data_IF_832920081604
#
_entry.id   IF_832920081604
#
_cell.length_a   1.000
_cell.length_b   1.000
_cell.length_c   1.000
_cell.angle_alpha   90.00
_cell.angle_beta   90.00
_cell.angle_gamma   90.00
#
_symmetry.space_group_name_H-M   'P 1'
#
loop_
_entity.id
_entity.type
_entity.pdbx_description
1 polymer ?
2 branched ?
3 non-polymer ?
4 non-polymer ?
5 water ?
#
# COMPACT_ATOMS: atom_id res chain seq x y z
N UNK A 6 -5.05 28.89 31.19
CA UNK A 6 -3.86 28.76 32.09
C UNK A 6 -3.34 27.32 32.12
N UNK A 7 -3.99 26.48 32.93
CA UNK A 7 -3.61 25.07 33.07
C UNK A 7 -4.47 24.23 32.12
N UNK A 8 -5.04 24.89 31.12
CA UNK A 8 -5.94 24.26 30.16
C UNK A 8 -5.07 23.47 29.16
N UNK A 9 -4.92 22.18 29.45
CA UNK A 9 -4.11 21.16 28.72
C UNK A 9 -3.73 21.38 27.25
N UNK A 10 -2.70 20.65 26.82
CA UNK A 10 -2.15 20.79 25.46
C UNK A 10 -1.83 19.41 24.84
N UNK A 11 -1.83 19.35 23.50
CA UNK A 11 -1.61 18.12 22.73
C UNK A 11 -0.65 18.41 21.56
N UNK A 12 0.40 17.62 21.42
CA UNK A 12 1.34 17.81 20.33
C UNK A 12 1.09 16.81 19.20
N UNK A 13 0.81 17.34 18.01
CA UNK A 13 0.46 16.55 16.85
C UNK A 13 1.58 16.71 15.85
N UNK A 14 2.24 15.59 15.50
CA UNK A 14 3.35 15.62 14.54
C UNK A 14 2.94 14.97 13.24
N UNK A 15 3.12 15.70 12.14
CA UNK A 15 2.78 15.17 10.84
C UNK A 15 3.78 15.59 9.78
N UNK A 16 3.80 14.83 8.70
CA UNK A 16 4.59 15.11 7.54
C UNK A 16 4.13 16.44 6.95
N UNK A 17 5.02 17.09 6.22
CA UNK A 17 4.73 18.37 5.57
C UNK A 17 3.43 18.40 4.80
N UNK A 18 3.11 17.30 4.10
CA UNK A 18 1.90 17.22 3.31
C UNK A 18 0.59 17.26 4.07
N UNK A 19 0.63 17.11 5.38
CA UNK A 19 -0.58 17.15 6.19
C UNK A 19 -0.64 18.35 7.14
N UNK A 20 0.42 19.17 7.15
CA UNK A 20 0.47 20.32 8.08
C UNK A 20 -0.70 21.27 7.90
N UNK A 21 -0.97 21.68 6.65
CA UNK A 21 -2.10 22.60 6.38
C UNK A 21 -3.45 21.99 6.79
N UNK A 22 -3.61 20.71 6.51
CA UNK A 22 -4.82 19.98 6.86
C UNK A 22 -5.03 19.98 8.37
N UNK A 23 -3.99 19.62 9.11
CA UNK A 23 -4.09 19.60 10.57
C UNK A 23 -4.40 21.03 11.09
N UNK A 24 -3.74 22.04 10.53
CA UNK A 24 -3.99 23.44 10.94
C UNK A 24 -5.42 23.87 10.67
N UNK A 25 -5.97 23.44 9.54
CA UNK A 25 -7.35 23.75 9.21
C UNK A 25 -8.34 23.14 10.22
N UNK A 26 -8.16 21.87 10.55
CA UNK A 26 -9.13 21.20 11.44
C UNK A 26 -8.90 21.33 12.94
N UNK A 27 -7.71 21.74 13.39
CA UNK A 27 -7.46 21.73 14.84
C UNK A 27 -8.36 22.66 15.66
N UNK A 28 -8.76 23.78 15.07
CA UNK A 28 -9.56 24.78 15.77
C UNK A 28 -10.81 24.26 16.46
N UNK A 29 -11.62 23.50 15.72
CA UNK A 29 -12.88 22.98 16.28
C UNK A 29 -12.63 21.96 17.41
N UNK A 30 -11.53 21.22 17.29
CA UNK A 30 -11.13 20.28 18.33
C UNK A 30 -10.70 21.05 19.59
N UNK A 31 -9.89 22.09 19.41
CA UNK A 31 -9.46 22.94 20.52
C UNK A 31 -10.64 23.49 21.31
N UNK A 32 -11.61 24.04 20.59
CA UNK A 32 -12.84 24.60 21.18
C UNK A 32 -13.69 23.56 21.86
N UNK A 33 -13.79 22.40 21.24
CA UNK A 33 -14.65 21.34 21.75
C UNK A 33 -14.08 20.70 23.02
N UNK A 34 -12.77 20.77 23.21
CA UNK A 34 -12.12 20.08 24.33
C UNK A 34 -11.34 20.96 25.31
N UNK A 35 -11.34 22.28 25.12
CA UNK A 35 -10.59 23.21 25.97
C UNK A 35 -9.10 22.80 26.03
N UNK A 36 -8.52 22.61 24.84
CA UNK A 36 -7.14 22.19 24.69
C UNK A 36 -6.45 23.05 23.65
N UNK A 37 -5.12 23.17 23.76
CA UNK A 37 -4.33 23.88 22.75
C UNK A 37 -3.57 22.79 22.00
N UNK A 38 -3.73 22.74 20.68
CA UNK A 38 -3.03 21.77 19.85
C UNK A 38 -1.80 22.45 19.26
N UNK A 39 -0.64 21.84 19.47
CA UNK A 39 0.63 22.30 18.92
C UNK A 39 0.92 21.40 17.73
N UNK A 40 1.06 22.00 16.55
CA UNK A 40 1.33 21.24 15.33
C UNK A 40 2.81 21.33 14.97
N UNK A 41 3.46 20.18 14.85
CA UNK A 41 4.87 20.14 14.45
C UNK A 41 4.98 19.37 13.14
N UNK A 42 5.87 19.82 12.28
CA UNK A 42 6.09 19.17 11.01
C UNK A 42 7.38 18.36 11.07
N UNK A 43 7.30 17.10 10.67
CA UNK A 43 8.46 16.24 10.64
C UNK A 43 8.17 15.01 9.80
N UNK A 44 9.16 14.57 9.02
CA UNK A 44 9.03 13.37 8.20
C UNK A 44 8.40 12.24 9.04
N UNK A 45 7.42 11.55 8.46
CA UNK A 45 6.67 10.50 9.18
C UNK A 45 7.56 9.39 9.71
N UNK A 46 8.43 8.88 8.83
CA UNK A 46 9.33 7.81 9.21
C UNK A 46 10.42 8.26 10.21
N UNK A 47 10.94 9.48 10.08
CA UNK A 47 11.93 9.97 11.02
C UNK A 47 11.33 10.08 12.45
N UNK A 48 10.10 10.55 12.52
CA UNK A 48 9.40 10.64 13.81
C UNK A 48 9.33 9.26 14.52
N UNK A 49 8.92 8.24 13.77
CA UNK A 49 8.80 6.90 14.29
C UNK A 49 10.18 6.28 14.63
N UNK A 50 11.20 6.52 13.80
CA UNK A 50 12.54 5.97 14.14
C UNK A 50 13.11 6.67 15.40
N UNK A 51 12.74 7.92 15.67
CA UNK A 51 13.24 8.62 16.84
C UNK A 51 12.40 8.36 18.08
N UNK A 52 11.22 7.74 17.92
CA UNK A 52 10.30 7.56 19.07
C UNK A 52 10.90 6.79 20.24
N UNK A 53 11.66 5.70 19.98
CA UNK A 53 12.23 4.94 21.10
C UNK A 53 13.17 5.75 22.00
N UNK A 54 13.76 6.82 21.46
CA UNK A 54 14.66 7.71 22.24
C UNK A 54 13.92 8.96 22.72
N UNK A 55 13.07 9.55 21.88
CA UNK A 55 12.30 10.75 22.30
C UNK A 55 11.28 10.44 23.42
N UNK A 56 10.70 9.26 23.35
CA UNK A 56 9.69 8.82 24.30
C UNK A 56 10.11 8.87 25.76
N UNK A 57 11.17 8.12 26.12
CA UNK A 57 11.67 8.19 27.50
C UNK A 57 12.19 9.57 27.90
N UNK A 58 12.66 10.35 26.92
CA UNK A 58 13.14 11.70 27.18
C UNK A 58 12.00 12.69 27.51
N UNK A 59 10.77 12.27 27.22
CA UNK A 59 9.59 13.12 27.39
C UNK A 59 9.48 14.15 26.28
N UNK A 60 10.19 13.95 25.17
CA UNK A 60 10.20 14.90 24.05
C UNK A 60 9.43 14.45 22.79
N UNK A 61 8.82 13.26 22.82
CA UNK A 61 8.10 12.78 21.64
C UNK A 61 6.73 13.42 21.54
N UNK A 62 6.20 13.57 20.32
CA UNK A 62 4.84 14.10 20.16
C UNK A 62 3.82 13.14 20.78
N UNK A 63 2.62 13.64 21.07
CA UNK A 63 1.56 12.80 21.62
C UNK A 63 0.91 11.93 20.59
N UNK A 64 0.67 12.48 19.39
CA UNK A 64 0.05 11.74 18.31
C UNK A 64 0.80 11.99 17.00
N UNK A 65 0.77 11.00 16.13
CA UNK A 65 1.44 11.06 14.84
C UNK A 65 0.78 10.04 13.91
N UNK A 66 1.29 9.90 12.70
CA UNK A 66 0.76 8.92 11.78
C UNK A 66 1.80 7.85 11.52
N UNK A 67 1.34 6.73 10.98
CA UNK A 67 2.21 5.63 10.60
C UNK A 67 1.58 4.83 9.49
N UNK A 68 2.42 4.33 8.58
CA UNK A 68 1.96 3.39 7.57
C UNK A 68 1.40 2.19 8.34
N UNK A 69 0.37 1.54 7.77
CA UNK A 69 -0.23 0.37 8.41
C UNK A 69 0.79 -0.74 8.68
N UNK A 70 1.73 -0.93 7.77
CA UNK A 70 2.70 -2.03 7.93
C UNK A 70 3.64 -1.98 9.14
N UNK A 71 3.76 -0.82 9.77
CA UNK A 71 4.60 -0.59 10.96
C UNK A 71 3.83 -0.49 12.30
N UNK A 72 2.51 -0.34 12.26
CA UNK A 72 1.74 -0.12 13.49
C UNK A 72 1.83 -1.28 14.47
N UNK A 73 1.63 -2.49 13.97
CA UNK A 73 1.72 -3.70 14.80
C UNK A 73 3.08 -3.80 15.48
N UNK A 74 4.13 -3.63 14.71
CA UNK A 74 5.49 -3.70 15.25
C UNK A 74 5.78 -2.65 16.33
N UNK A 75 5.34 -1.40 16.09
CA UNK A 75 5.60 -0.35 17.05
C UNK A 75 4.79 -0.61 18.31
N UNK A 76 3.61 -1.20 18.15
CA UNK A 76 2.76 -1.53 19.29
C UNK A 76 3.38 -2.64 20.12
N UNK A 77 3.85 -3.70 19.47
CA UNK A 77 4.50 -4.82 20.17
C UNK A 77 5.74 -4.39 20.93
N UNK A 78 6.51 -3.49 20.33
CA UNK A 78 7.74 -2.99 20.94
C UNK A 78 7.51 -2.04 22.11
N UNK A 79 6.24 -1.68 22.38
CA UNK A 79 5.92 -0.82 23.50
C UNK A 79 5.96 0.68 23.25
N UNK A 80 6.07 1.10 21.99
CA UNK A 80 6.16 2.53 21.66
C UNK A 80 4.81 3.23 21.41
N UNK A 81 3.76 2.47 21.10
CA UNK A 81 2.43 3.03 20.87
C UNK A 81 1.44 2.58 21.94
N UNK A 82 0.52 3.45 22.30
CA UNK A 82 -0.52 3.12 23.27
C UNK A 82 -1.63 2.32 22.60
N UNK A 83 -2.29 1.44 23.35
CA UNK A 83 -3.50 0.78 22.85
C UNK A 83 -4.58 1.85 22.81
N UNK A 84 -5.37 1.88 21.74
CA UNK A 84 -6.41 2.90 21.55
C UNK A 84 -7.72 2.26 21.16
N UNK A 85 -8.79 3.04 21.26
CA UNK A 85 -10.12 2.56 20.88
C UNK A 85 -10.49 3.19 19.55
N UNK A 86 -11.38 2.51 18.82
CA UNK A 86 -11.88 3.01 17.55
C UNK A 86 -13.26 3.62 17.76
N UNK A 87 -13.28 4.93 18.04
CA UNK A 87 -14.54 5.64 18.26
C UNK A 87 -15.46 5.59 17.05
N UNK A 88 -14.85 5.51 15.88
CA UNK A 88 -15.59 5.45 14.62
C UNK A 88 -15.64 4.04 14.05
N UNK A 89 -15.67 3.05 14.93
CA UNK A 89 -15.71 1.63 14.53
C UNK A 89 -16.89 1.32 13.60
N UNK A 90 -18.05 1.93 13.85
CA UNK A 90 -19.24 1.68 13.01
C UNK A 90 -19.03 2.12 11.57
N UNK A 91 -18.01 2.94 11.33
CA UNK A 91 -17.70 3.42 10.00
C UNK A 91 -16.43 2.79 9.41
N UNK A 92 -15.99 1.66 9.98
CA UNK A 92 -14.83 0.95 9.45
C UNK A 92 -15.15 -0.51 9.10
N UNK A 93 -14.70 -0.97 7.94
CA UNK A 93 -14.79 -2.38 7.58
C UNK A 93 -13.89 -3.16 8.53
N UNK A 94 -14.19 -4.44 8.74
CA UNK A 94 -13.34 -5.32 9.56
C UNK A 94 -11.89 -5.35 9.05
N UNK A 95 -11.70 -5.24 7.74
CA UNK A 95 -10.36 -5.25 7.17
C UNK A 95 -9.53 -4.09 7.68
N UNK A 96 -10.14 -2.92 7.77
CA UNK A 96 -9.42 -1.73 8.22
C UNK A 96 -9.14 -1.76 9.71
N UNK A 97 -10.02 -2.38 10.48
CA UNK A 97 -9.79 -2.60 11.90
C UNK A 97 -8.61 -3.57 12.04
N UNK A 98 -8.55 -4.60 11.19
CA UNK A 98 -7.43 -5.55 11.19
C UNK A 98 -6.06 -4.88 10.90
N UNK A 99 -6.07 -3.80 10.10
CA UNK A 99 -4.84 -3.07 9.72
C UNK A 99 -4.08 -2.49 10.91
N UNK A 100 -4.81 -2.10 11.95
CA UNK A 100 -4.24 -1.47 13.12
C UNK A 100 -4.23 -2.42 14.33
N UNK A 101 -4.40 -3.71 14.08
CA UNK A 101 -4.50 -4.70 15.14
C UNK A 101 -3.41 -5.77 15.07
N UNK A 102 -2.84 -6.12 16.22
CA UNK A 102 -1.88 -7.22 16.32
C UNK A 102 -2.09 -7.87 17.69
N UNK A 103 -2.08 -9.21 17.74
CA UNK A 103 -2.32 -9.95 19.02
C UNK A 103 -3.64 -9.49 19.68
N UNK A 104 -4.68 -9.25 18.89
CA UNK A 104 -5.97 -8.80 19.42
C UNK A 104 -5.87 -7.49 20.22
N UNK A 105 -4.90 -6.63 19.87
CA UNK A 105 -4.76 -5.30 20.50
C UNK A 105 -4.73 -4.23 19.40
N UNK A 106 -5.41 -3.11 19.64
CA UNK A 106 -5.54 -2.03 18.65
C UNK A 106 -4.53 -0.93 18.95
N UNK A 107 -3.69 -0.62 17.96
CA UNK A 107 -2.62 0.39 18.13
C UNK A 107 -2.71 1.65 17.22
N UNK A 108 -3.85 1.85 16.58
CA UNK A 108 -4.06 3.02 15.76
C UNK A 108 -5.46 3.11 15.26
N UNK A 109 -5.77 4.24 14.63
CA UNK A 109 -7.08 4.50 14.04
C UNK A 109 -6.87 4.70 12.54
N UNK A 110 -7.47 3.84 11.70
CA UNK A 110 -7.29 3.99 10.24
C UNK A 110 -7.74 5.33 9.72
N UNK A 111 -6.93 5.90 8.80
CA UNK A 111 -7.18 7.21 8.26
C UNK A 111 -7.15 7.32 6.73
N UNK A 112 -6.23 6.57 6.09
CA UNK A 112 -6.02 6.64 4.65
C UNK A 112 -5.83 5.24 4.12
N UNK A 113 -6.44 4.96 2.97
CA UNK A 113 -6.25 3.66 2.32
C UNK A 113 -5.60 3.89 0.98
N UNK A 114 -4.83 2.91 0.53
CA UNK A 114 -4.25 2.96 -0.79
C UNK A 114 -3.86 1.58 -1.25
N UNK A 115 -3.81 1.40 -2.56
CA UNK A 115 -3.38 0.15 -3.11
C UNK A 115 -3.00 0.43 -4.56
N UNK A 116 -2.44 -0.57 -5.20
CA UNK A 116 -2.05 -0.48 -6.59
C UNK A 116 -3.25 -0.39 -7.51
N UNK A 117 -3.05 0.32 -8.62
CA UNK A 117 -4.09 0.55 -9.60
C UNK A 117 -3.48 0.46 -11.00
N UNK A 118 -4.31 0.55 -12.02
CA UNK A 118 -3.82 0.56 -13.41
C UNK A 118 -3.91 1.98 -13.96
N UNK A 119 -2.76 2.57 -14.30
CA UNK A 119 -2.71 3.86 -14.97
C UNK A 119 -2.68 3.57 -16.45
N UNK A 120 -3.37 4.38 -17.25
CA UNK A 120 -3.31 4.22 -18.70
C UNK A 120 -3.33 5.58 -19.36
N UNK A 121 -2.85 5.63 -20.59
CA UNK A 121 -2.76 6.86 -21.34
C UNK A 121 -3.97 6.98 -22.28
N UNK A 122 -4.84 7.97 -21.99
CA UNK A 122 -6.04 8.19 -22.80
C UNK A 122 -5.74 8.65 -24.23
N UNK A 123 -4.53 9.15 -24.48
CA UNK A 123 -4.12 9.51 -25.86
C UNK A 123 -3.72 8.29 -26.68
N UNK A 124 -3.51 7.14 -26.01
CA UNK A 124 -3.10 5.90 -26.69
C UNK A 124 -4.20 4.83 -26.76
N UNK A 125 -5.05 4.78 -25.73
CA UNK A 125 -6.14 3.82 -25.64
C UNK A 125 -7.51 4.50 -25.56
N UNK A 126 -8.50 3.86 -26.19
CA UNK A 126 -9.89 4.35 -26.19
C UNK A 126 -10.56 4.15 -24.84
N UNK A 127 -10.09 3.17 -24.08
CA UNK A 127 -10.62 2.92 -22.73
C UNK A 127 -9.66 2.06 -21.92
N UNK A 128 -9.89 2.00 -20.61
CA UNK A 128 -9.07 1.19 -19.75
C UNK A 128 -9.22 -0.28 -20.12
N UNK A 129 -8.11 -1.03 -20.24
CA UNK A 129 -8.25 -2.47 -20.48
C UNK A 129 -8.98 -3.10 -19.28
N UNK A 130 -9.90 -4.03 -19.56
CA UNK A 130 -10.71 -4.65 -18.52
C UNK A 130 -10.17 -5.97 -17.94
N UNK A 131 -9.39 -6.69 -18.74
CA UNK A 131 -8.86 -7.97 -18.34
C UNK A 131 -7.40 -8.11 -18.75
N UNK A 132 -6.72 -9.10 -18.16
CA UNK A 132 -5.38 -9.43 -18.61
C UNK A 132 -5.37 -9.96 -20.05
N UNK A 133 -6.48 -10.54 -20.51
CA UNK A 133 -6.58 -10.99 -21.91
C UNK A 133 -6.44 -9.75 -22.80
N UNK A 134 -7.09 -8.66 -22.41
CA UNK A 134 -7.03 -7.37 -23.14
C UNK A 134 -5.58 -6.84 -23.13
N UNK A 135 -4.90 -6.93 -21.99
CA UNK A 135 -3.49 -6.54 -21.92
C UNK A 135 -2.61 -7.41 -22.82
N UNK A 136 -2.88 -8.72 -22.88
CA UNK A 136 -2.10 -9.61 -23.73
C UNK A 136 -2.21 -9.17 -25.21
N UNK A 137 -3.42 -8.80 -25.63
CA UNK A 137 -3.63 -8.37 -27.01
C UNK A 137 -2.97 -7.01 -27.26
N UNK A 138 -3.02 -6.14 -26.25
CA UNK A 138 -2.38 -4.84 -26.32
C UNK A 138 -0.87 -5.02 -26.51
N UNK A 139 -0.30 -6.06 -25.87
CA UNK A 139 1.14 -6.34 -25.97
C UNK A 139 1.57 -6.85 -27.35
N UNK A 140 0.60 -7.08 -28.24
CA UNK A 140 0.87 -7.52 -29.62
C UNK A 140 0.56 -6.40 -30.60
N UNK A 141 0.19 -5.23 -30.09
CA UNK A 141 -0.09 -4.08 -30.94
C UNK A 141 1.29 -3.48 -31.22
N UNK A 142 1.73 -3.54 -32.47
CA UNK A 142 3.06 -3.04 -32.76
C UNK A 142 3.27 -1.52 -32.60
N UNK A 143 2.21 -0.75 -32.40
CA UNK A 143 2.41 0.70 -32.14
C UNK A 143 3.26 0.88 -30.87
N UNK A 144 3.31 -0.17 -30.03
CA UNK A 144 4.07 -0.16 -28.77
C UNK A 144 5.32 -1.06 -28.84
N UNK A 145 5.76 -1.42 -30.05
CA UNK A 145 6.94 -2.26 -30.22
C UNK A 145 8.16 -1.57 -29.66
N UNK A 146 9.06 -2.37 -29.09
CA UNK A 146 10.31 -1.89 -28.51
C UNK A 146 11.35 -2.36 -29.52
N UNK A 147 11.54 -1.54 -30.55
CA UNK A 147 12.35 -1.92 -31.72
C UNK A 147 13.81 -2.35 -31.52
N UNK A 148 14.45 -1.90 -30.45
CA UNK A 148 15.84 -2.30 -30.19
C UNK A 148 15.97 -3.79 -29.81
N UNK A 149 14.84 -4.44 -29.48
CA UNK A 149 14.84 -5.86 -29.12
C UNK A 149 13.72 -6.53 -29.88
N UNK A 150 14.09 -7.46 -30.76
CA UNK A 150 13.14 -8.11 -31.66
C UNK A 150 11.96 -8.79 -30.98
N UNK A 151 10.76 -8.36 -31.36
CA UNK A 151 9.52 -8.92 -30.87
C UNK A 151 9.12 -8.52 -29.45
N UNK A 152 9.74 -7.49 -28.89
CA UNK A 152 9.41 -7.06 -27.53
C UNK A 152 8.47 -5.86 -27.62
N UNK A 153 7.69 -5.67 -26.56
CA UNK A 153 6.63 -4.68 -26.58
C UNK A 153 6.42 -4.09 -25.19
N UNK A 154 6.07 -2.80 -25.15
CA UNK A 154 5.86 -2.08 -23.90
C UNK A 154 4.42 -1.63 -23.73
N UNK A 155 3.48 -2.29 -24.43
CA UNK A 155 2.05 -1.97 -24.35
C UNK A 155 1.59 -1.90 -22.90
N UNK A 156 1.94 -2.95 -22.16
CA UNK A 156 1.64 -3.04 -20.72
C UNK A 156 2.94 -3.35 -19.99
N UNK A 157 3.18 -2.68 -18.87
CA UNK A 157 4.36 -2.95 -18.05
C UNK A 157 3.97 -3.01 -16.59
N UNK A 158 4.63 -3.91 -15.85
CA UNK A 158 4.46 -4.01 -14.38
C UNK A 158 5.80 -4.43 -13.77
N UNK A 159 6.17 -3.80 -12.66
CA UNK A 159 7.44 -4.08 -12.01
C UNK A 159 7.39 -5.40 -11.23
N UNK A 160 7.19 -6.50 -11.95
CA UNK A 160 7.01 -7.78 -11.31
C UNK A 160 8.25 -8.41 -10.63
N UNK A 161 9.43 -7.81 -10.78
CA UNK A 161 10.61 -8.28 -10.05
C UNK A 161 10.49 -7.86 -8.57
N UNK A 162 9.65 -6.85 -8.32
CA UNK A 162 9.42 -6.32 -6.98
C UNK A 162 8.20 -7.07 -6.40
N UNK A 163 8.43 -7.84 -5.33
CA UNK A 163 7.37 -8.60 -4.71
C UNK A 163 6.19 -7.73 -4.26
N UNK A 164 6.45 -6.48 -3.90
CA UNK A 164 5.34 -5.60 -3.53
C UNK A 164 4.32 -5.48 -4.68
N UNK A 165 4.81 -5.44 -5.91
CA UNK A 165 3.98 -5.38 -7.10
C UNK A 165 3.42 -6.72 -7.54
N UNK A 166 4.26 -7.75 -7.56
CA UNK A 166 3.81 -9.06 -8.02
C UNK A 166 2.97 -9.85 -7.04
N UNK A 167 3.00 -9.50 -5.75
CA UNK A 167 2.22 -10.27 -4.77
C UNK A 167 0.77 -10.46 -5.15
N UNK A 168 0.10 -9.39 -5.58
CA UNK A 168 -1.29 -9.48 -5.98
C UNK A 168 -1.60 -10.42 -7.12
N UNK A 169 -0.59 -10.73 -7.93
CA UNK A 169 -0.76 -11.69 -9.02
C UNK A 169 -0.78 -13.09 -8.41
N UNK A 170 0.22 -13.38 -7.57
CA UNK A 170 0.29 -14.69 -6.92
C UNK A 170 -0.97 -14.91 -6.04
N UNK A 171 -1.37 -13.86 -5.34
CA UNK A 171 -2.52 -13.95 -4.47
C UNK A 171 -3.83 -14.12 -5.28
N UNK A 172 -3.89 -13.50 -6.46
CA UNK A 172 -5.08 -13.63 -7.31
C UNK A 172 -5.30 -15.08 -7.74
N UNK A 173 -4.19 -15.83 -7.80
CA UNK A 173 -4.24 -17.26 -8.13
C UNK A 173 -4.36 -18.19 -6.89
N UNK A 174 -4.41 -17.64 -5.68
CA UNK A 174 -4.56 -18.45 -4.47
C UNK A 174 -3.33 -18.49 -3.59
N UNK A 175 -2.28 -17.75 -3.95
CA UNK A 175 -1.10 -17.67 -3.12
C UNK A 175 -1.35 -16.78 -1.91
N UNK A 176 -0.51 -16.90 -0.91
CA UNK A 176 -0.60 -16.04 0.28
C UNK A 176 0.77 -16.03 0.94
N UNK A 177 1.04 -15.00 1.75
CA UNK A 177 2.31 -14.92 2.48
C UNK A 177 2.28 -15.88 3.69
N UNK A 178 1.47 -15.55 4.69
CA UNK A 178 1.30 -16.37 5.90
C UNK A 178 -0.17 -16.81 6.08
N UNK A 179 -0.36 -18.06 6.48
CA UNK A 179 -1.71 -18.60 6.74
C UNK A 179 -2.40 -17.95 7.94
N UNK A 180 -3.63 -18.38 8.23
CA UNK A 180 -4.46 -17.82 9.29
C UNK A 180 -4.54 -16.29 9.13
N UNK A 181 -4.92 -15.86 7.94
CA UNK A 181 -5.07 -14.43 7.59
C UNK A 181 -3.82 -13.58 7.92
N UNK A 182 -2.65 -14.13 7.60
CA UNK A 182 -1.38 -13.41 7.76
C UNK A 182 -0.75 -13.40 9.13
N UNK A 183 -1.17 -14.32 10.01
CA UNK A 183 -0.68 -14.36 11.38
C UNK A 183 0.14 -15.60 11.75
N UNK A 184 0.21 -16.61 10.88
CA UNK A 184 0.94 -17.83 11.17
C UNK A 184 2.21 -17.92 10.30
N UNK A 185 3.37 -17.54 10.88
CA UNK A 185 4.60 -17.55 10.09
C UNK A 185 5.14 -18.94 9.76
N UNK A 186 4.52 -20.00 10.30
CA UNK A 186 4.95 -21.37 10.00
C UNK A 186 4.16 -21.96 8.83
N UNK A 187 3.23 -21.17 8.28
CA UNK A 187 2.43 -21.57 7.14
C UNK A 187 2.66 -20.55 6.01
N UNK A 188 3.63 -20.83 5.15
CA UNK A 188 3.98 -19.94 4.02
C UNK A 188 3.32 -20.44 2.74
N UNK A 189 2.56 -19.55 2.10
CA UNK A 189 1.81 -19.88 0.90
C UNK A 189 2.42 -19.46 -0.43
N UNK A 190 3.67 -19.01 -0.43
CA UNK A 190 4.35 -18.51 -1.64
C UNK A 190 4.86 -19.58 -2.59
N UNK A 191 4.75 -20.85 -2.19
CA UNK A 191 5.11 -21.95 -3.08
C UNK A 191 3.96 -22.94 -3.25
N UNK A 192 2.73 -22.50 -2.94
CA UNK A 192 1.56 -23.35 -3.14
C UNK A 192 1.21 -23.38 -4.62
N UNK A 193 0.27 -24.24 -5.02
CA UNK A 193 -0.13 -24.38 -6.44
C UNK A 193 -0.47 -23.05 -7.08
N UNK A 194 -1.27 -22.27 -6.38
CA UNK A 194 -1.69 -20.95 -6.84
C UNK A 194 -0.55 -20.01 -7.08
N UNK A 195 0.34 -19.86 -6.10
CA UNK A 195 1.51 -18.96 -6.26
C UNK A 195 2.33 -19.37 -7.50
N UNK A 196 2.53 -20.66 -7.68
CA UNK A 196 3.34 -21.12 -8.81
C UNK A 196 2.63 -20.80 -10.14
N UNK A 197 1.31 -20.88 -10.17
CA UNK A 197 0.57 -20.47 -11.38
C UNK A 197 0.83 -18.98 -11.67
N UNK A 198 0.84 -18.18 -10.62
CA UNK A 198 1.09 -16.74 -10.76
C UNK A 198 2.51 -16.46 -11.25
N UNK A 199 3.49 -17.18 -10.67
CA UNK A 199 4.87 -17.03 -11.05
C UNK A 199 5.02 -17.41 -12.53
N UNK A 200 4.37 -18.51 -12.93
CA UNK A 200 4.40 -19.01 -14.31
C UNK A 200 3.84 -17.96 -15.28
N UNK A 201 2.71 -17.36 -14.92
CA UNK A 201 2.11 -16.32 -15.74
C UNK A 201 3.05 -15.10 -15.88
N UNK A 202 3.64 -14.68 -14.79
CA UNK A 202 4.59 -13.56 -14.82
C UNK A 202 5.79 -13.85 -15.73
N UNK A 203 6.29 -15.08 -15.65
CA UNK A 203 7.43 -15.50 -16.42
C UNK A 203 7.16 -15.39 -17.93
N UNK A 204 5.92 -15.63 -18.34
CA UNK A 204 5.55 -15.52 -19.76
C UNK A 204 5.74 -14.08 -20.25
N UNK A 205 5.33 -13.10 -19.42
CA UNK A 205 5.52 -11.69 -19.78
C UNK A 205 7.01 -11.35 -19.85
N UNK A 206 7.77 -11.75 -18.83
CA UNK A 206 9.24 -11.49 -18.84
C UNK A 206 9.97 -12.11 -20.02
N UNK A 207 9.63 -13.36 -20.31
CA UNK A 207 10.33 -14.14 -21.32
C UNK A 207 9.85 -13.95 -22.77
N UNK A 208 8.54 -13.72 -22.97
CA UNK A 208 7.97 -13.61 -24.32
C UNK A 208 7.58 -12.23 -24.81
N UNK A 209 7.44 -11.27 -23.92
CA UNK A 209 6.91 -9.96 -24.32
C UNK A 209 7.83 -8.79 -24.00
N UNK A 210 8.29 -8.73 -22.76
CA UNK A 210 9.00 -7.55 -22.33
C UNK A 210 10.48 -7.34 -22.71
N UNK A 211 10.88 -6.07 -22.80
CA UNK A 211 12.28 -5.72 -22.97
C UNK A 211 13.09 -6.29 -21.80
N UNK A 212 14.35 -6.64 -22.08
CA UNK A 212 15.26 -7.21 -21.09
C UNK A 212 15.38 -6.39 -19.84
N UNK A 213 15.33 -5.07 -19.99
CA UNK A 213 15.41 -4.17 -18.85
C UNK A 213 14.38 -4.42 -17.75
N UNK A 214 13.24 -5.06 -18.09
CA UNK A 214 12.22 -5.33 -17.06
C UNK A 214 12.66 -6.34 -15.98
N UNK A 215 13.71 -7.10 -16.28
CA UNK A 215 14.25 -8.10 -15.34
C UNK A 215 15.26 -7.55 -14.33
N UNK A 216 15.77 -6.34 -14.56
CA UNK A 216 16.77 -5.70 -13.67
C UNK A 216 16.01 -4.92 -12.61
N UNK A 217 15.79 -5.54 -11.48
CA UNK A 217 15.00 -4.90 -10.42
C UNK A 217 15.53 -3.53 -10.02
N UNK A 218 16.85 -3.38 -9.98
CA UNK A 218 17.45 -2.13 -9.53
C UNK A 218 17.04 -0.90 -10.38
N UNK A 219 16.81 -1.10 -11.67
CA UNK A 219 16.49 0.00 -12.59
C UNK A 219 15.13 -0.11 -13.29
N UNK A 220 14.37 -1.17 -13.01
CA UNK A 220 13.08 -1.39 -13.68
C UNK A 220 12.04 -0.27 -13.45
N UNK A 221 11.97 0.29 -12.23
CA UNK A 221 11.00 1.37 -12.01
C UNK A 221 11.36 2.58 -12.87
N UNK A 222 12.64 2.93 -12.96
CA UNK A 222 13.06 4.06 -13.80
C UNK A 222 12.66 3.83 -15.25
N UNK A 223 12.86 2.60 -15.72
CA UNK A 223 12.51 2.23 -17.08
C UNK A 223 11.01 2.37 -17.30
N UNK A 224 10.24 1.79 -16.41
CA UNK A 224 8.78 1.83 -16.51
C UNK A 224 8.22 3.26 -16.49
N UNK A 225 8.70 4.11 -15.56
CA UNK A 225 8.21 5.49 -15.48
C UNK A 225 8.59 6.30 -16.71
N UNK A 226 9.79 6.05 -17.20
CA UNK A 226 10.30 6.73 -18.38
C UNK A 226 9.40 6.39 -19.59
N UNK A 227 9.04 5.11 -19.75
CA UNK A 227 8.19 4.69 -20.88
C UNK A 227 6.77 5.29 -20.80
N UNK A 228 6.17 5.25 -19.63
CA UNK A 228 4.84 5.79 -19.49
C UNK A 228 4.80 7.33 -19.67
N UNK A 229 5.73 8.03 -19.01
CA UNK A 229 5.82 9.51 -19.08
C UNK A 229 6.18 10.01 -20.48
N UNK A 230 6.80 9.17 -21.30
CA UNK A 230 7.14 9.57 -22.66
C UNK A 230 6.14 9.06 -23.71
N UNK A 231 5.01 8.53 -23.26
CA UNK A 231 3.98 8.06 -24.20
C UNK A 231 4.31 6.79 -24.98
N UNK A 232 5.17 5.93 -24.40
CA UNK A 232 5.58 4.67 -25.05
C UNK A 232 4.96 3.41 -24.43
N UNK A 233 4.41 3.54 -23.21
CA UNK A 233 3.69 2.45 -22.56
C UNK A 233 2.24 2.91 -22.44
N UNK A 234 1.30 2.06 -22.87
CA UNK A 234 -0.12 2.40 -22.85
C UNK A 234 -0.79 2.24 -21.48
N UNK A 235 -0.31 1.27 -20.71
CA UNK A 235 -0.87 0.97 -19.39
C UNK A 235 0.18 0.35 -18.48
N UNK A 236 0.16 0.75 -17.22
CA UNK A 236 1.10 0.22 -16.26
C UNK A 236 0.47 0.06 -14.90
N UNK A 237 1.04 -0.83 -14.11
CA UNK A 237 0.63 -1.03 -12.72
C UNK A 237 1.37 0.04 -11.93
N UNK A 238 0.70 0.72 -10.99
CA UNK A 238 1.36 1.74 -10.19
C UNK A 238 0.60 2.11 -8.94
N UNK A 239 1.24 2.86 -8.05
CA UNK A 239 0.58 3.29 -6.82
C UNK A 239 0.04 4.69 -6.95
N UNK A 240 -0.89 5.10 -6.07
CA UNK A 240 -1.44 6.46 -6.11
C UNK A 240 -0.38 7.55 -6.02
N UNK A 241 0.73 7.25 -5.34
CA UNK A 241 1.84 8.21 -5.17
C UNK A 241 2.43 8.72 -6.49
N UNK A 242 2.29 7.95 -7.57
CA UNK A 242 2.85 8.37 -8.87
C UNK A 242 1.99 9.37 -9.68
N UNK A 243 0.71 9.49 -9.35
CA UNK A 243 -0.20 10.38 -10.10
C UNK A 243 0.33 11.81 -10.23
N UNK A 244 0.79 12.38 -9.11
CA UNK A 244 1.36 13.73 -9.09
C UNK A 244 2.40 13.91 -10.22
N UNK A 245 3.28 12.93 -10.40
CA UNK A 245 4.30 12.98 -11.47
C UNK A 245 3.69 12.99 -12.86
N UNK A 246 2.63 12.22 -13.07
CA UNK A 246 2.00 12.18 -14.39
C UNK A 246 1.26 13.49 -14.65
N UNK A 247 0.74 14.12 -13.59
CA UNK A 247 0.09 15.44 -13.71
C UNK A 247 1.14 16.50 -14.07
N UNK A 248 2.30 16.43 -13.42
CA UNK A 248 3.42 17.35 -13.70
C UNK A 248 3.91 17.22 -15.15
N UNK A 249 3.94 15.99 -15.67
CA UNK A 249 4.38 15.72 -17.04
C UNK A 249 3.27 15.92 -18.09
N UNK A 250 2.10 16.38 -17.64
CA UNK A 250 0.96 16.66 -18.55
C UNK A 250 0.43 15.48 -19.41
N UNK A 251 0.62 14.26 -18.93
CA UNK A 251 0.12 13.06 -19.60
C UNK A 251 -1.38 13.02 -19.41
N UNK A 252 -2.12 12.78 -20.49
CA UNK A 252 -3.58 12.67 -20.41
C UNK A 252 -3.87 11.27 -19.87
N UNK A 253 -3.55 11.05 -18.61
CA UNK A 253 -3.69 9.72 -18.01
C UNK A 253 -5.08 9.45 -17.45
N UNK A 254 -5.43 8.18 -17.40
CA UNK A 254 -6.67 7.73 -16.82
C UNK A 254 -6.29 6.67 -15.81
N UNK A 255 -7.19 6.38 -14.89
CA UNK A 255 -6.93 5.38 -13.87
C UNK A 255 -8.10 4.43 -13.78
N UNK A 256 -7.77 3.16 -13.55
CA UNK A 256 -8.76 2.11 -13.43
C UNK A 256 -8.32 1.03 -12.45
N UNK A 257 -9.30 0.21 -12.05
CA UNK A 257 -9.00 -0.98 -11.26
C UNK A 257 -8.03 -1.81 -12.07
N UNK A 258 -7.28 -2.68 -11.40
CA UNK A 258 -6.35 -3.56 -12.11
C UNK A 258 -7.20 -4.57 -12.93
N UNK A 259 -6.80 -4.84 -14.18
CA UNK A 259 -7.62 -5.76 -14.94
C UNK A 259 -7.75 -7.16 -14.32
N UNK A 260 -8.87 -7.80 -14.61
CA UNK A 260 -9.18 -9.16 -14.12
C UNK A 260 -8.22 -10.20 -14.68
N UNK A 261 -7.73 -11.10 -13.82
CA UNK A 261 -6.80 -12.15 -14.22
C UNK A 261 -7.47 -13.20 -15.11
N UNK A 262 -6.65 -14.02 -15.79
CA UNK A 262 -7.11 -15.08 -16.67
C UNK A 262 -7.97 -16.16 -16.03
N UNK A 263 -7.88 -16.30 -14.70
CA UNK A 263 -8.73 -17.26 -13.97
C UNK A 263 -10.08 -16.66 -13.58
N UNK A 264 -10.32 -15.41 -13.98
CA UNK A 264 -11.59 -14.73 -13.66
C UNK A 264 -11.58 -14.04 -12.30
N UNK A 265 -10.48 -14.14 -11.59
CA UNK A 265 -10.37 -13.52 -10.26
C UNK A 265 -9.65 -12.19 -10.34
N UNK A 266 -9.88 -11.36 -9.32
CA UNK A 266 -9.26 -10.06 -9.26
C UNK A 266 -7.83 -10.14 -8.74
N UNK A 267 -7.00 -9.24 -9.26
CA UNK A 267 -5.64 -9.06 -8.76
C UNK A 267 -5.86 -8.66 -7.29
N UNK A 268 -5.06 -9.23 -6.40
CA UNK A 268 -5.24 -9.04 -4.96
C UNK A 268 -4.01 -8.44 -4.29
N UNK A 269 -3.77 -7.14 -4.55
CA UNK A 269 -2.57 -6.49 -4.03
C UNK A 269 -2.62 -6.24 -2.53
N UNK A 270 -1.52 -5.80 -1.94
CA UNK A 270 -1.52 -5.44 -0.51
C UNK A 270 -2.41 -4.21 -0.29
N UNK A 271 -3.17 -4.23 0.80
CA UNK A 271 -4.04 -3.12 1.20
C UNK A 271 -3.18 -2.21 2.09
N UNK A 272 -2.72 -1.09 1.54
CA UNK A 272 -1.85 -0.18 2.29
C UNK A 272 -2.63 1.01 2.82
N UNK A 273 -1.89 1.94 3.40
CA UNK A 273 -2.51 3.13 3.97
C UNK A 273 -1.83 3.58 5.23
N UNK A 274 -2.51 4.47 5.95
CA UNK A 274 -1.97 5.08 7.15
C UNK A 274 -3.03 5.22 8.23
N UNK A 275 -2.56 5.19 9.47
CA UNK A 275 -3.40 5.36 10.63
C UNK A 275 -2.79 6.41 11.56
N UNK A 276 -3.63 6.93 12.45
CA UNK A 276 -3.17 7.83 13.49
C UNK A 276 -2.81 6.95 14.69
N UNK A 277 -1.70 7.28 15.34
CA UNK A 277 -1.23 6.50 16.49
C UNK A 277 -0.91 7.44 17.65
N UNK A 278 -0.90 6.87 18.86
CA UNK A 278 -0.64 7.63 20.10
C UNK A 278 0.64 7.11 20.75
N UNK A 279 1.54 8.02 21.09
CA UNK A 279 2.76 7.66 21.79
C UNK A 279 2.44 6.99 23.13
N UNK A 280 3.08 5.84 23.41
CA UNK A 280 2.85 5.15 24.68
C UNK A 280 3.49 5.93 25.84
N UNK A 281 4.33 6.92 25.51
CA UNK A 281 5.01 7.76 26.50
C UNK A 281 4.23 9.04 26.77
N UNK A 282 3.13 9.25 26.05
CA UNK A 282 2.35 10.46 26.20
C UNK A 282 1.76 10.61 27.59
N UNK A 283 1.72 11.84 28.05
CA UNK A 283 1.14 12.17 29.33
C UNK A 283 -0.26 12.72 29.08
N UNK A 284 -0.69 12.72 27.81
CA UNK A 284 -1.98 13.27 27.40
C UNK A 284 -2.81 12.24 26.63
N UNK A 285 -2.80 10.99 27.08
CA UNK A 285 -3.52 9.92 26.38
C UNK A 285 -5.05 10.08 26.22
N UNK A 286 -5.72 10.67 27.22
CA UNK A 286 -7.18 10.87 27.12
C UNK A 286 -7.47 11.86 25.99
N UNK A 287 -6.77 12.99 25.98
CA UNK A 287 -6.96 13.97 24.90
C UNK A 287 -6.53 13.40 23.56
N UNK A 288 -5.45 12.60 23.55
CA UNK A 288 -4.97 11.94 22.33
C UNK A 288 -6.04 11.00 21.75
N UNK A 289 -6.73 10.26 22.62
CA UNK A 289 -7.82 9.35 22.21
C UNK A 289 -8.93 10.17 21.55
N UNK A 290 -9.26 11.30 22.17
CA UNK A 290 -10.27 12.19 21.62
C UNK A 290 -9.82 12.69 20.24
N UNK A 291 -8.54 12.98 20.07
CA UNK A 291 -8.01 13.42 18.77
C UNK A 291 -8.19 12.35 17.69
N UNK A 292 -7.86 11.10 18.00
CA UNK A 292 -8.05 10.02 17.04
C UNK A 292 -9.52 9.90 16.58
N UNK A 293 -10.44 9.99 17.54
CA UNK A 293 -11.88 9.91 17.26
C UNK A 293 -12.36 11.10 16.44
N UNK A 294 -11.77 12.26 16.70
CA UNK A 294 -12.07 13.47 15.95
C UNK A 294 -11.56 13.38 14.50
N UNK A 295 -10.25 13.19 14.34
CA UNK A 295 -9.62 13.22 13.02
C UNK A 295 -10.13 12.11 12.08
N UNK A 296 -10.65 11.01 12.66
CA UNK A 296 -11.18 9.90 11.86
C UNK A 296 -12.71 9.94 11.71
N UNK A 297 -13.38 11.01 12.17
CA UNK A 297 -14.83 11.09 11.97
C UNK A 297 -15.12 11.48 10.51
N UNK A 298 -16.38 11.43 10.12
CA UNK A 298 -16.73 11.69 8.72
C UNK A 298 -16.36 13.10 8.24
N UNK A 299 -16.68 14.12 9.02
CA UNK A 299 -16.39 15.50 8.64
C UNK A 299 -14.88 15.71 8.35
N UNK A 300 -14.03 15.27 9.27
CA UNK A 300 -12.60 15.50 9.14
C UNK A 300 -11.96 14.61 8.09
N UNK A 301 -12.52 13.42 7.89
CA UNK A 301 -12.05 12.54 6.83
C UNK A 301 -12.41 13.12 5.45
N UNK A 302 -13.56 13.77 5.34
CA UNK A 302 -13.94 14.44 4.09
C UNK A 302 -13.02 15.63 3.84
N UNK A 303 -12.71 16.39 4.89
CA UNK A 303 -11.76 17.52 4.72
C UNK A 303 -10.37 16.98 4.29
N UNK A 304 -9.96 15.85 4.86
CA UNK A 304 -8.66 15.25 4.47
C UNK A 304 -8.64 15.02 2.96
N UNK A 305 -9.70 14.39 2.44
CA UNK A 305 -9.77 14.11 1.01
C UNK A 305 -9.81 15.41 0.20
N UNK A 306 -10.57 16.38 0.69
CA UNK A 306 -10.66 17.65 0.00
C UNK A 306 -9.30 18.34 -0.13
N UNK A 307 -8.49 18.25 0.91
CA UNK A 307 -7.18 18.89 0.98
C UNK A 307 -6.02 18.17 0.28
N UNK A 308 -6.05 16.85 0.35
CA UNK A 308 -4.91 16.02 -0.11
C UNK A 308 -5.16 15.02 -1.21
N UNK A 309 -6.43 14.74 -1.50
CA UNK A 309 -6.83 13.72 -2.48
C UNK A 309 -6.48 12.29 -2.03
N UNK A 310 -6.13 12.11 -0.75
CA UNK A 310 -5.88 10.77 -0.24
C UNK A 310 -7.22 10.17 0.16
N UNK A 311 -7.40 8.89 -0.16
CA UNK A 311 -8.66 8.21 0.05
C UNK A 311 -8.92 7.90 1.52
N UNK A 312 -10.05 8.38 2.07
CA UNK A 312 -10.35 8.13 3.48
C UNK A 312 -10.64 6.69 3.85
N UNK A 313 -10.27 6.33 5.07
CA UNK A 313 -10.55 5.02 5.64
C UNK A 313 -12.01 4.96 6.11
N UNK A 314 -12.50 6.05 6.69
CA UNK A 314 -13.89 6.14 7.19
C UNK A 314 -14.81 5.90 6.00
N UNK A 315 -15.70 4.91 6.12
CA UNK A 315 -16.57 4.52 5.01
C UNK A 315 -17.55 5.61 4.56
N UNK A 316 -18.11 6.37 5.51
CA UNK A 316 -19.03 7.44 5.14
C UNK A 316 -18.26 8.47 4.29
N UNK A 317 -17.04 8.78 4.72
CA UNK A 317 -16.16 9.72 4.00
C UNK A 317 -15.68 9.13 2.68
N UNK A 318 -15.46 7.81 2.65
CA UNK A 318 -15.01 7.16 1.41
C UNK A 318 -16.09 7.21 0.33
N UNK A 319 -17.36 7.04 0.73
CA UNK A 319 -18.49 7.16 -0.22
C UNK A 319 -18.56 8.58 -0.78
N UNK A 320 -18.40 9.59 0.08
CA UNK A 320 -18.40 10.97 -0.37
C UNK A 320 -17.24 11.18 -1.38
N UNK A 321 -16.09 10.59 -1.12
CA UNK A 321 -14.94 10.76 -2.03
C UNK A 321 -15.25 10.13 -3.37
N UNK A 322 -15.85 8.94 -3.36
CA UNK A 322 -16.25 8.23 -4.57
C UNK A 322 -17.22 9.06 -5.46
N UNK A 323 -18.13 9.78 -4.82
CA UNK A 323 -19.11 10.62 -5.53
C UNK A 323 -18.48 11.78 -6.29
N UNK A 324 -17.24 12.14 -5.96
CA UNK A 324 -16.53 13.24 -6.66
C UNK A 324 -16.13 12.81 -8.06
N UNK A 325 -16.19 11.50 -8.29
CA UNK A 325 -15.92 10.91 -9.60
C UNK A 325 -14.51 11.21 -10.14
N UNK A 326 -13.51 11.16 -9.27
CA UNK A 326 -12.11 11.32 -9.66
C UNK A 326 -11.59 9.91 -9.99
N UNK A 327 -10.91 9.77 -11.12
CA UNK A 327 -10.50 8.43 -11.54
C UNK A 327 -9.57 7.71 -10.58
N UNK A 328 -8.56 8.39 -10.04
CA UNK A 328 -7.61 7.73 -9.14
C UNK A 328 -8.34 7.25 -7.89
N UNK A 329 -9.18 8.13 -7.34
CA UNK A 329 -9.96 7.81 -6.16
C UNK A 329 -10.87 6.62 -6.41
N UNK A 330 -11.58 6.61 -7.54
CA UNK A 330 -12.48 5.50 -7.89
C UNK A 330 -11.72 4.18 -8.04
N UNK A 331 -10.59 4.22 -8.74
CA UNK A 331 -9.75 3.02 -8.93
C UNK A 331 -9.25 2.46 -7.60
N UNK A 332 -8.74 3.33 -6.74
CA UNK A 332 -8.27 2.91 -5.42
C UNK A 332 -9.40 2.30 -4.60
N UNK A 333 -10.55 2.95 -4.56
CA UNK A 333 -11.69 2.43 -3.79
C UNK A 333 -12.13 1.05 -4.30
N UNK A 334 -12.21 0.91 -5.61
CA UNK A 334 -12.66 -0.33 -6.24
C UNK A 334 -11.63 -1.44 -6.04
N UNK A 335 -10.37 -1.13 -6.28
CA UNK A 335 -9.32 -2.14 -6.14
C UNK A 335 -9.13 -2.55 -4.68
N UNK A 336 -9.31 -1.61 -3.76
CA UNK A 336 -9.12 -1.92 -2.34
C UNK A 336 -10.05 -3.05 -1.86
N UNK A 337 -11.20 -3.20 -2.52
CA UNK A 337 -12.15 -4.28 -2.20
C UNK A 337 -11.50 -5.65 -2.31
N UNK A 338 -10.51 -5.76 -3.21
CA UNK A 338 -9.81 -7.02 -3.43
C UNK A 338 -8.42 -7.07 -2.81
N UNK A 339 -8.02 -6.03 -2.08
CA UNK A 339 -6.69 -5.98 -1.45
C UNK A 339 -6.72 -6.57 -0.05
N UNK A 340 -5.64 -7.26 0.33
CA UNK A 340 -5.52 -7.82 1.67
C UNK A 340 -4.40 -7.16 2.44
N UNK A 341 -4.58 -7.01 3.76
CA UNK A 341 -3.50 -6.41 4.54
C UNK A 341 -2.21 -7.21 4.45
N UNK A 342 -1.08 -6.51 4.38
CA UNK A 342 0.21 -7.13 4.43
C UNK A 342 0.35 -7.61 5.87
N UNK A 343 0.91 -8.82 6.09
CA UNK A 343 1.12 -9.24 7.49
C UNK A 343 1.93 -8.22 8.26
N UNK A 344 1.53 -7.94 9.50
CA UNK A 344 2.23 -6.96 10.34
C UNK A 344 3.04 -7.60 11.47
N UNK A 345 3.13 -8.93 11.45
CA UNK A 345 3.92 -9.66 12.42
C UNK A 345 5.41 -9.52 12.06
N UNK A 346 6.30 -9.65 13.06
CA UNK A 346 7.73 -9.47 12.84
C UNK A 346 8.35 -10.30 11.72
N UNK A 347 7.90 -11.54 11.59
CA UNK A 347 8.46 -12.47 10.61
C UNK A 347 8.33 -11.99 9.15
N UNK A 348 7.50 -10.98 8.90
CA UNK A 348 7.33 -10.43 7.55
C UNK A 348 8.66 -9.89 7.03
N UNK A 349 9.53 -9.46 7.95
CA UNK A 349 10.83 -8.95 7.55
C UNK A 349 11.65 -9.99 6.76
N UNK A 350 11.42 -11.28 6.98
CA UNK A 350 12.18 -12.35 6.31
C UNK A 350 11.62 -12.67 4.92
N UNK A 351 10.39 -12.25 4.65
CA UNK A 351 9.79 -12.53 3.35
C UNK A 351 10.47 -11.78 2.20
N UNK A 352 10.86 -10.53 2.43
CA UNK A 352 11.42 -9.66 1.35
C UNK A 352 12.61 -10.19 0.56
N UNK A 353 13.70 -10.55 1.23
CA UNK A 353 14.88 -11.06 0.52
C UNK A 353 14.59 -12.39 -0.18
N UNK A 354 13.84 -13.27 0.50
CA UNK A 354 13.46 -14.55 -0.10
C UNK A 354 12.54 -14.38 -1.32
N UNK A 355 11.60 -13.44 -1.23
CA UNK A 355 10.68 -13.18 -2.33
C UNK A 355 11.39 -12.59 -3.57
N UNK A 356 12.50 -11.87 -3.39
CA UNK A 356 13.29 -11.34 -4.54
C UNK A 356 13.73 -12.48 -5.44
N UNK A 357 14.38 -13.49 -4.84
CA UNK A 357 14.83 -14.65 -5.59
C UNK A 357 13.70 -15.43 -6.22
N UNK A 358 12.61 -15.55 -5.47
CA UNK A 358 11.44 -16.27 -5.92
C UNK A 358 10.98 -15.77 -7.29
N UNK A 359 10.83 -14.47 -7.43
CA UNK A 359 10.42 -13.88 -8.70
C UNK A 359 11.58 -13.82 -9.72
N UNK A 360 12.77 -13.39 -9.27
CA UNK A 360 13.86 -13.21 -10.20
C UNK A 360 14.38 -14.48 -10.87
N UNK A 361 14.57 -15.53 -10.08
CA UNK A 361 15.13 -16.78 -10.62
C UNK A 361 14.26 -17.33 -11.77
N UNK A 362 12.94 -17.16 -11.65
CA UNK A 362 11.99 -17.57 -12.68
C UNK A 362 11.89 -16.53 -13.80
N UNK A 363 11.82 -15.25 -13.44
CA UNK A 363 11.70 -14.18 -14.43
C UNK A 363 12.86 -14.21 -15.45
N UNK A 364 14.04 -14.52 -14.94
CA UNK A 364 15.25 -14.58 -15.74
C UNK A 364 15.46 -15.89 -16.49
N UNK A 365 14.56 -16.86 -16.33
CA UNK A 365 14.71 -18.16 -16.98
C UNK A 365 15.81 -19.02 -16.38
N UNK A 366 16.25 -18.68 -15.17
CA UNK A 366 17.37 -19.39 -14.51
C UNK A 366 16.91 -20.63 -13.79
N UNK A 367 15.66 -20.60 -13.34
CA UNK A 367 15.02 -21.76 -12.72
C UNK A 367 13.59 -21.78 -13.26
N UNK A 368 12.95 -22.94 -13.22
CA UNK A 368 11.54 -22.99 -13.56
C UNK A 368 10.78 -22.47 -12.33
N UNK A 369 9.50 -22.07 -12.51
CA UNK A 369 8.73 -21.48 -11.42
C UNK A 369 8.60 -22.30 -10.11
N UNK A 370 8.39 -23.61 -10.21
CA UNK A 370 8.24 -24.45 -9.00
C UNK A 370 9.50 -24.45 -8.07
N UNK A 371 10.69 -24.81 -8.59
CA UNK A 371 11.90 -24.76 -7.73
C UNK A 371 12.28 -23.35 -7.32
N UNK A 372 11.96 -22.37 -8.16
CA UNK A 372 12.25 -20.98 -7.80
C UNK A 372 11.50 -20.63 -6.50
N UNK A 373 10.23 -21.03 -6.46
CA UNK A 373 9.37 -20.77 -5.31
C UNK A 373 9.74 -21.65 -4.12
N UNK A 374 9.98 -22.94 -4.37
CA UNK A 374 10.36 -23.87 -3.30
C UNK A 374 11.67 -23.46 -2.63
N UNK A 375 12.67 -23.08 -3.44
CA UNK A 375 13.98 -22.69 -2.91
C UNK A 375 13.88 -21.42 -2.05
N UNK A 376 13.10 -20.44 -2.51
CA UNK A 376 12.94 -19.19 -1.79
C UNK A 376 12.16 -19.41 -0.48
N UNK A 377 11.14 -20.25 -0.52
CA UNK A 377 10.38 -20.51 0.72
C UNK A 377 11.28 -21.18 1.76
N UNK A 378 12.18 -22.07 1.32
CA UNK A 378 13.10 -22.71 2.26
C UNK A 378 14.02 -21.65 2.89
N UNK A 379 14.42 -20.65 2.12
CA UNK A 379 15.25 -19.56 2.66
C UNK A 379 14.48 -18.79 3.73
N UNK A 380 13.23 -18.47 3.42
CA UNK A 380 12.41 -17.70 4.36
C UNK A 380 12.15 -18.49 5.66
N UNK A 381 11.74 -19.75 5.52
CA UNK A 381 11.46 -20.66 6.63
C UNK A 381 12.64 -20.79 7.57
N UNK A 382 13.82 -20.96 6.98
CA UNK A 382 15.04 -21.12 7.77
C UNK A 382 15.35 -19.84 8.52
N UNK A 383 15.20 -18.69 7.86
CA UNK A 383 15.42 -17.39 8.55
C UNK A 383 14.42 -17.17 9.68
N UNK A 384 13.16 -17.54 9.46
CA UNK A 384 12.13 -17.41 10.50
C UNK A 384 12.50 -18.25 11.74
N UNK A 385 12.88 -19.50 11.50
CA UNK A 385 13.30 -20.42 12.56
C UNK A 385 14.50 -19.92 13.35
N UNK A 386 15.48 -19.39 12.62
CA UNK A 386 16.73 -18.89 13.22
C UNK A 386 16.62 -17.59 14.00
N UNK A 387 15.81 -16.66 13.49
CA UNK A 387 15.75 -15.34 14.08
C UNK A 387 14.59 -15.05 15.02
N UNK A 388 13.58 -15.91 15.00
CA UNK A 388 12.39 -15.68 15.82
C UNK A 388 11.99 -16.86 16.71
N UNK A 389 11.36 -16.52 17.83
CA UNK A 389 10.90 -17.49 18.82
C UNK A 389 9.68 -18.25 18.28
N UNK A 390 9.69 -19.56 18.48
CA UNK A 390 8.59 -20.42 18.04
C UNK A 390 7.32 -20.06 18.82
X LIG B 1 6.66 6.77 -2.14
X LIG B 1 5.40 6.64 -1.28
X LIG B 1 5.31 5.31 -0.54
X LIG B 1 5.65 4.13 -1.44
X LIG B 1 6.95 4.37 -2.19
X LIG B 1 7.28 3.22 -3.13
X LIG B 1 7.82 7.00 -1.31
X LIG B 1 5.38 7.71 -0.32
X LIG B 1 3.99 5.14 -0.03
X LIG B 1 5.76 2.95 -0.62
X LIG B 1 6.85 5.59 -2.93
X LIG B 1 8.14 3.64 -4.19
X LIG B 2 4.95 1.83 -0.98
X LIG B 2 4.36 1.18 0.26
X LIG B 2 5.42 0.47 1.09
X LIG B 2 6.19 -0.50 0.20
X LIG B 2 6.78 0.23 -1.00
X LIG B 2 7.55 -0.71 -1.91
X LIG B 2 3.72 2.18 1.07
X LIG B 2 4.81 -0.23 2.18
X LIG B 2 7.23 -1.17 0.95
X LIG B 2 5.73 0.87 -1.73
X LIG B 2 7.81 -0.11 -3.18
X LIG C 1 -3.83 11.10 30.54
X LIG C 1 -2.72 10.75 31.49
X LIG C 1 -1.67 9.90 30.84
X LIG C 1 -4.53 10.18 30.06
X LIG C 1 -4.04 12.31 30.25
X LIG C 1 -2.09 11.92 32.01
X LIG C 1 -1.55 9.93 29.59
X LIG C 1 -0.93 9.19 31.57
X LIG D 1 1.95 -12.37 -25.37
X LIG D 1 1.13 -13.41 -25.95
X LIG D 1 1.23 -11.80 -24.16
X LIG D 1 0.97 -12.86 -23.25
X LIG D 1 1.91 -13.01 -22.20
X LIG D 1 1.29 -13.98 -21.20
X LIG D 1 0.29 -17.07 -23.56
X LIG D 1 0.01 -17.33 -22.18
X LIG D 1 0.07 -16.03 -21.39
X LIG D 1 1.18 -15.26 -21.83
#
# INVERSE_FOLDING_TARGET
SNAGSSDEKTLTVSVDAGYKDYVNKIKGDFEKDNDVKVKVVEKDMFETLEALPLDGPAGTAPDVMMSAFDRIGSLGQQGHLAEVKLGNKDDYDEKDQKQVTIDDKIYGAPAIIETLVLYYNKDLLDKAPATFKDLETLSKDSRFAFTSEKGKNTGFLAKWTDFYFSYGLLAGYGGYVFGDEGTNPKDIGLNNKGSVEGITYATKWFQDVWPKGMQDNKSADDFIQDQFVKGKAAAILGGPWSAANYKEAKINYGVAKIPTLNNGKEYSPFAGGKGWVVSNYSKNKDVAQKWLDYVTNQKNQETLYDMTNEVPANLKARDTAKSKNDELTNAVIEQYKNAQPMPNIPEMSEVWTGAENLKFDAASGSKTPQPSADDAVKVIEDNVTQKYTK
GLC C1 C2 C3 C4 C5 C6 O1 O2 O3 O4 O5 O6
GLC C1 C2 C3 C4 C5 C6 O2 O3 O4 O5 O6
TTN C1 C2 C3 O1 O2 O3 O4 O5
PGE C1 O1 C2 O2 C3 C4 O4 C6 C5 O3
#
